data_IF_504542223609
#
_entry.id   IF_504542223609
#
_cell.length_a   1.000
_cell.length_b   1.000
_cell.length_c   1.000
_cell.angle_alpha   90.00
_cell.angle_beta   90.00
_cell.angle_gamma   90.00
#
_symmetry.space_group_name_H-M   'P 1'
#
loop_
_entity.id
_entity.type
_entity.pdbx_description
1 polymer ?
#
# COMPACT_ATOMS: atom_id res chain seq x y z
N UNK A 1 -49.32 -9.14 5.83
CA UNK A 1 -48.76 -8.42 5.52
C UNK A 1 -47.32 -9.27 3.99
N UNK A 2 -47.68 -8.66 2.93
CA UNK A 2 -47.16 -9.37 1.94
C UNK A 2 -45.70 -8.21 1.65
N UNK A 3 -44.94 -9.30 1.94
CA UNK A 3 -43.33 -8.79 1.87
C UNK A 3 -43.30 -8.81 0.23
N UNK A 4 -42.83 -7.55 0.46
CA UNK A 4 -42.88 -7.42 -1.36
C UNK A 4 -41.09 -7.89 -1.79
N UNK A 5 -41.38 -8.96 -3.36
CA UNK A 5 -40.47 -9.64 -3.38
C UNK A 5 -38.98 -8.78 -3.66
N UNK A 6 -39.23 -7.23 -3.78
CA UNK A 6 -38.04 -6.62 -4.11
C UNK A 6 -37.00 -6.33 -2.70
N UNK A 7 -37.93 -6.36 -1.58
CA UNK A 7 -37.15 -6.12 -0.10
C UNK A 7 -36.28 -7.90 0.07
N UNK A 8 -36.59 -8.44 -0.43
CA UNK A 8 -35.80 -10.10 -0.73
C UNK A 8 -35.07 -9.79 -1.37
N UNK A 9 -35.14 -9.50 -2.65
CA UNK A 9 -33.55 -8.91 -3.63
C UNK A 9 -32.80 -8.10 -2.96
N UNK A 10 -32.99 -7.25 -2.54
CA UNK A 10 -32.41 -6.16 -1.89
C UNK A 10 -31.46 -6.38 -0.97
N UNK A 11 -32.05 -7.48 0.21
CA UNK A 11 -31.79 -8.18 1.14
C UNK A 11 -30.29 -9.10 0.57
N UNK A 12 -30.83 -10.12 -0.52
CA UNK A 12 -29.95 -10.82 -0.99
C UNK A 12 -29.02 -9.83 -1.76
N UNK A 13 -28.82 -9.08 -2.28
CA UNK A 13 -27.90 -7.33 -3.02
C UNK A 13 -26.92 -7.59 -1.50
N UNK A 14 -27.48 -7.03 -0.69
CA UNK A 14 -27.03 -6.50 1.22
C UNK A 14 -25.98 -7.71 1.37
N UNK A 15 -26.56 -8.89 1.43
CA UNK A 15 -25.67 -9.89 1.93
C UNK A 15 -24.46 -10.89 0.82
N UNK A 16 -24.89 -10.33 -0.20
CA UNK A 16 -23.44 -10.67 -1.19
C UNK A 16 -22.35 -9.34 -1.16
N UNK A 17 -23.27 -8.31 -0.86
CA UNK A 17 -21.93 -7.07 -0.72
C UNK A 17 -21.90 -7.04 0.24
N UNK A 18 -22.36 -7.58 1.67
CA UNK A 18 -21.30 -7.86 2.83
C UNK A 18 -19.78 -7.57 2.83
N UNK A 19 -19.57 -8.46 2.23
CA UNK A 19 -17.93 -9.41 2.41
C UNK A 19 -17.02 -7.62 1.88
N UNK A 20 -17.46 -7.27 0.96
CA UNK A 20 -17.21 -5.96 0.18
C UNK A 20 -17.18 -4.69 1.11
N UNK A 21 -18.31 -4.65 2.06
CA UNK A 21 -18.92 -3.59 2.84
C UNK A 21 -17.32 -3.52 3.44
N UNK A 22 -17.74 -5.43 4.61
CA UNK A 22 -16.34 -5.03 5.52
C UNK A 22 -14.84 -5.08 4.84
N UNK A 23 -14.85 -5.29 4.00
CA UNK A 23 -13.45 -4.64 3.57
C UNK A 23 -13.02 -3.29 3.26
N UNK A 24 -14.16 -2.92 3.76
CA UNK A 24 -13.63 -1.02 3.93
C UNK A 24 -14.27 -0.40 4.89
N UNK A 25 -14.95 -1.18 5.71
CA UNK A 25 -15.51 -0.52 7.06
C UNK A 25 -15.37 -1.46 8.19
N UNK A 26 -13.90 -0.84 9.58
CA UNK A 26 -14.88 -1.99 10.46
C UNK A 26 -14.97 -0.80 12.15
N UNK A 27 -15.20 -1.36 13.17
CA UNK A 27 -15.61 -0.96 14.00
C UNK A 27 -14.97 -1.50 15.35
N UNK A 28 -13.33 -1.10 15.07
CA UNK A 28 -12.89 -1.78 16.10
C UNK A 28 -12.54 -0.82 17.37
N UNK A 29 -12.74 -0.16 18.67
CA UNK A 29 -12.57 0.73 19.11
C UNK A 29 -11.99 0.68 20.10
N UNK A 30 -11.45 -0.56 20.54
CA UNK A 30 -10.33 -0.78 21.86
C UNK A 30 -8.64 -1.12 21.30
N UNK A 31 -8.38 0.12 21.46
CA UNK A 31 -6.67 0.18 21.71
C UNK A 31 -6.08 -0.92 23.15
N UNK A 32 -4.91 -1.05 22.38
CA UNK A 32 -4.18 -1.50 23.54
C UNK A 32 -2.53 -0.79 23.77
N UNK A 33 -2.18 -0.96 24.76
CA UNK A 33 -1.02 -0.46 24.61
C UNK A 33 0.39 -1.53 24.46
N UNK A 34 1.46 -1.24 23.87
CA UNK A 34 2.22 -1.83 22.88
C UNK A 34 2.94 -2.55 24.23
N UNK A 35 3.49 -3.67 23.79
CA UNK A 35 4.76 -4.31 24.36
C UNK A 35 6.14 -4.04 23.85
N UNK A 36 7.31 -3.99 24.65
CA UNK A 36 8.64 -3.58 24.05
C UNK A 36 8.99 -4.89 22.52
N UNK A 37 7.89 -6.16 22.69
CA UNK A 37 8.45 -7.14 21.61
C UNK A 37 7.43 -7.14 20.66
N UNK A 38 6.65 -5.86 20.79
CA UNK A 38 5.59 -5.89 19.79
C UNK A 38 6.47 -5.10 18.35
N UNK A 39 6.10 -5.36 17.37
CA UNK A 39 6.51 -4.75 15.89
C UNK A 39 5.67 -4.17 15.11
N UNK A 40 6.36 -2.56 14.99
CA UNK A 40 5.60 -1.40 14.79
C UNK A 40 5.71 -1.72 13.29
N UNK A 41 4.87 -2.10 12.14
CA UNK A 41 4.87 -1.76 10.87
C UNK A 41 3.99 -1.02 10.04
N UNK A 42 4.63 -0.47 9.28
CA UNK A 42 4.14 0.79 8.70
C UNK A 42 4.46 0.72 7.14
N UNK A 43 3.50 1.46 6.36
CA UNK A 43 3.69 1.47 4.94
C UNK A 43 3.25 2.59 4.18
N UNK A 44 3.67 2.79 3.70
CA UNK A 44 3.13 4.44 2.70
C UNK A 44 3.97 4.33 1.43
N UNK A 45 3.01 5.05 0.87
CA UNK A 45 3.45 4.59 -0.93
C UNK A 45 3.53 6.82 -1.06
N UNK A 46 4.64 7.28 -0.87
CA UNK A 46 5.69 8.34 -0.63
C UNK A 46 5.62 9.26 -1.86
N UNK A 47 5.18 9.04 -2.85
CA UNK A 47 4.72 9.67 -4.07
C UNK A 47 6.12 10.42 -4.06
N UNK A 48 7.51 9.94 -4.25
CA UNK A 48 8.83 10.51 -4.67
C UNK A 48 9.21 11.17 -3.48
N UNK A 49 8.53 11.83 -2.06
CA UNK A 49 8.43 12.56 -1.28
C UNK A 49 8.43 13.80 -2.01
N UNK A 50 6.87 14.19 -2.72
CA UNK A 50 6.69 15.41 -3.27
C UNK A 50 8.04 15.99 -4.48
N UNK A 51 9.03 15.31 -5.16
CA UNK A 51 9.99 15.57 -5.87
C UNK A 51 9.53 16.90 -6.76
N UNK A 52 8.09 16.65 -7.22
CA UNK A 52 7.80 17.57 -8.23
C UNK A 52 7.09 18.73 -7.96
N UNK A 53 6.89 19.06 -6.19
CA UNK A 53 6.08 19.65 -5.66
C UNK A 53 4.25 19.75 -6.38
N UNK A 54 4.12 18.22 -6.55
CA UNK A 54 2.52 18.59 -7.03
C UNK A 54 1.54 18.58 -5.79
N UNK A 55 2.31 18.62 -4.62
CA UNK A 55 1.57 18.71 -3.33
C UNK A 55 1.34 20.48 -3.36
N UNK A 56 1.99 21.52 -4.05
CA UNK A 56 2.40 22.65 -3.54
C UNK A 56 2.67 23.32 -2.39
N UNK A 57 3.46 22.44 -1.60
CA UNK A 57 4.10 22.83 -0.38
C UNK A 57 5.29 22.49 -0.32
N UNK A 58 6.06 23.30 -0.72
CA UNK A 58 7.91 22.98 -0.54
C UNK A 58 8.40 22.57 0.95
N UNK A 59 7.82 22.33 1.73
CA UNK A 59 7.53 21.63 3.21
C UNK A 59 7.41 20.01 3.13
N UNK A 60 6.87 19.65 2.13
CA UNK A 60 6.19 17.97 2.26
C UNK A 60 6.93 17.23 2.69
N UNK A 61 8.14 17.40 2.01
CA UNK A 61 9.29 16.12 2.09
C UNK A 61 9.65 16.32 3.80
N UNK A 62 10.41 17.18 4.40
CA UNK A 62 10.02 18.09 5.99
C UNK A 62 9.36 17.51 7.11
N UNK A 63 8.09 17.75 6.32
CA UNK A 63 6.38 16.89 7.50
C UNK A 63 6.98 15.63 7.27
N UNK A 64 6.83 14.91 6.11
CA UNK A 64 6.59 13.14 5.84
C UNK A 64 7.98 12.56 6.50
N UNK A 65 8.97 13.14 6.83
CA UNK A 65 10.37 12.78 7.43
C UNK A 65 10.04 13.10 9.22
N UNK A 66 9.68 13.66 9.15
CA UNK A 66 9.57 14.29 10.50
C UNK A 66 8.24 13.62 11.54
N UNK A 67 7.20 13.12 10.63
CA UNK A 67 6.01 12.20 10.62
C UNK A 67 6.74 10.85 10.94
N UNK A 68 7.61 10.39 9.93
CA UNK A 68 8.24 8.93 10.12
C UNK A 68 9.24 8.83 11.25
N UNK A 69 9.89 9.83 11.69
CA UNK A 69 10.81 10.00 13.03
C UNK A 69 9.78 9.82 13.98
N UNK A 70 8.92 10.82 14.08
CA UNK A 70 8.31 10.28 15.77
C UNK A 70 7.60 9.20 15.58
N UNK A 71 6.93 8.40 14.38
CA UNK A 71 6.31 7.10 14.17
C UNK A 71 7.11 6.30 14.90
N UNK A 72 8.45 6.29 14.20
CA UNK A 72 9.56 5.52 14.25
C UNK A 72 9.17 3.94 14.40
N UNK A 73 8.74 3.26 12.98
CA UNK A 73 8.29 2.22 12.71
C UNK A 73 9.60 1.19 12.90
N UNK A 74 9.20 -0.11 13.45
CA UNK A 74 10.19 -1.03 13.77
C UNK A 74 10.28 -1.47 11.99
N UNK A 75 9.51 -1.64 11.07
CA UNK A 75 9.72 -1.89 9.70
C UNK A 75 8.98 -0.84 8.95
N UNK A 76 9.65 -0.37 8.09
CA UNK A 76 8.53 0.80 7.18
C UNK A 76 9.22 0.07 6.09
N UNK A 77 7.70 0.23 4.69
CA UNK A 77 7.74 -0.20 3.79
C UNK A 77 7.62 0.69 2.78
N UNK A 78 8.55 1.26 1.53
CA UNK A 78 8.12 2.59 1.49
C UNK A 78 7.53 2.25 -0.64
N UNK A 79 6.66 2.89 -1.42
CA UNK A 79 6.63 3.00 -2.36
C UNK A 79 6.73 4.16 -3.08
N UNK A 80 7.24 4.37 -4.17
CA UNK A 80 7.36 5.64 -5.02
C UNK A 80 8.54 6.31 -4.62
N UNK A 81 9.64 5.13 -4.11
CA UNK A 81 10.75 5.55 -3.37
C UNK A 81 11.51 5.83 -3.89
N UNK A 82 11.80 7.63 -4.20
CA UNK A 82 12.96 8.38 -4.81
C UNK A 82 14.18 8.99 -4.08
N UNK A 83 15.45 8.27 -4.35
CA UNK A 83 16.74 9.04 -3.69
C UNK A 83 17.74 9.23 -5.06
N UNK A 84 18.31 10.97 -4.58
CA UNK A 84 19.70 10.91 -5.31
C UNK A 84 20.91 10.67 -4.48
N UNK A 85 22.10 10.79 -5.38
CA UNK A 85 23.35 10.52 -4.81
C UNK A 85 23.62 11.73 -4.84
N UNK A 86 23.19 12.65 -5.40
CA UNK A 86 24.06 14.15 -6.06
C UNK A 86 24.36 15.07 -4.90
N UNK A 87 25.35 15.97 -4.90
CA UNK A 87 25.43 16.75 -3.27
C UNK A 87 24.01 17.90 -3.93
N UNK A 88 23.22 18.61 -2.94
CA UNK A 88 22.54 19.40 -2.79
C UNK A 88 21.16 18.76 -2.90
N UNK A 89 20.99 17.08 -3.32
CA UNK A 89 19.68 16.98 -3.51
C UNK A 89 18.97 15.43 -2.51
N UNK A 90 17.82 15.55 -2.85
CA UNK A 90 17.29 14.06 -1.93
C UNK A 90 17.50 13.64 -1.56
N UNK A 91 18.68 13.08 -0.85
CA UNK A 91 19.71 12.12 -0.28
C UNK A 91 18.62 11.38 0.82
N UNK A 92 17.59 10.70 0.02
CA UNK A 92 16.33 10.17 1.07
C UNK A 92 16.42 8.91 2.23
N UNK A 93 17.48 8.30 1.16
CA UNK A 93 17.82 6.39 1.69
C UNK A 93 18.72 7.19 3.03
N UNK A 94 19.72 7.83 2.79
CA UNK A 94 20.66 8.39 3.54
C UNK A 94 19.98 8.91 5.06
N UNK A 95 19.27 9.93 4.41
CA UNK A 95 18.14 10.55 5.83
C UNK A 95 17.44 10.21 6.43
N UNK A 96 16.91 8.81 5.61
CA UNK A 96 15.47 8.15 6.39
C UNK A 96 16.53 7.10 7.48
N UNK A 97 17.55 6.76 6.58
CA UNK A 97 18.84 5.47 7.56
C UNK A 97 18.88 6.56 9.12
N UNK A 98 19.49 7.72 9.06
CA UNK A 98 19.89 8.30 9.87
C UNK A 98 18.65 8.87 11.25
N UNK A 99 17.46 9.35 10.18
CA UNK A 99 16.49 9.71 11.33
C UNK A 99 16.08 8.99 11.79
N UNK A 100 15.54 7.46 11.52
CA UNK A 100 15.11 6.17 11.85
C UNK A 100 15.97 5.70 12.77
N UNK A 101 17.40 5.86 13.04
CA UNK A 101 18.64 5.60 13.65
C UNK A 101 18.41 3.90 13.12
N UNK A 102 18.80 3.51 11.93
CA UNK A 102 18.56 2.35 11.45
C UNK A 102 19.69 1.90 10.71
N UNK A 103 20.65 1.21 10.09
CA UNK A 103 21.24 1.08 8.96
C UNK A 103 20.82 -0.41 8.17
N UNK A 104 19.87 -0.84 8.55
CA UNK A 104 19.20 -1.84 8.06
C UNK A 104 18.44 -1.56 6.73
N UNK A 105 19.05 -1.13 5.39
CA UNK A 105 17.45 -0.60 4.43
C UNK A 105 18.01 -1.74 3.56
N UNK A 106 16.53 -2.00 2.37
CA UNK A 106 16.54 -2.38 1.20
C UNK A 106 15.88 -1.99 0.34
N UNK A 107 17.02 -1.37 -0.89
CA UNK A 107 16.30 -0.72 -1.89
C UNK A 107 16.39 -1.62 -3.39
N UNK A 108 15.48 -1.64 -3.91
CA UNK A 108 15.27 -1.81 -5.02
C UNK A 108 14.90 -0.62 -6.53
N UNK A 109 15.45 -0.48 -7.34
CA UNK A 109 15.09 0.56 -8.34
C UNK A 109 14.75 -0.48 -9.31
N UNK A 110 13.88 0.80 -10.14
CA UNK A 110 13.12 0.22 -11.10
C UNK A 110 13.56 0.75 -12.07
N UNK A 111 13.80 2.03 -12.01
CA UNK A 111 14.41 3.40 -12.77
C UNK A 111 15.84 4.24 -11.86
N UNK A 112 16.62 3.91 -13.12
CA UNK A 112 17.81 5.25 -12.87
C UNK A 112 18.40 5.78 -14.00
N UNK A 113 18.15 7.05 -13.62
CA UNK A 113 18.88 7.76 -14.54
C UNK A 113 19.96 9.05 -14.03
N UNK A 114 20.74 9.02 -14.65
CA UNK A 114 21.44 9.55 -15.36
C UNK A 114 23.18 9.06 -13.95
N UNK A 115 23.17 7.94 -13.19
CA UNK A 115 23.73 6.93 -12.95
C UNK A 115 23.57 7.50 -11.16
N UNK A 116 22.58 8.65 -10.29
CA UNK A 116 22.71 8.88 -9.35
C UNK A 116 21.24 9.37 -9.31
N UNK A 117 20.09 9.06 -10.09
CA UNK A 117 18.29 9.17 -9.37
C UNK A 117 18.20 8.10 -9.52
N UNK A 118 17.95 7.71 -8.63
CA UNK A 118 17.15 6.39 -8.40
C UNK A 118 15.36 6.38 -8.10
N UNK A 119 14.52 5.56 -8.44
CA UNK A 119 13.09 5.46 -8.35
C UNK A 119 12.82 3.91 -8.03
N UNK A 120 12.04 3.51 -7.16
CA UNK A 120 11.76 2.47 -6.76
C UNK A 120 11.22 1.71 -5.42
N UNK A 121 11.38 1.22 -4.57
CA UNK A 121 10.63 0.85 -3.21
C UNK A 121 11.76 0.58 -2.61
N UNK A 122 11.70 1.28 -1.15
CA UNK A 122 12.71 0.99 -0.26
C UNK A 122 11.95 -0.09 0.97
N UNK A 123 12.74 -0.85 1.94
CA UNK A 123 12.28 -1.11 2.96
C UNK A 123 13.29 -0.73 4.49
N UNK A 124 12.71 -0.31 5.25
CA UNK A 124 13.95 -0.13 6.58
C UNK A 124 12.90 -0.65 7.45
N UNK A 125 13.99 -1.14 8.82
CA UNK A 125 13.83 -1.99 9.21
C UNK A 125 14.93 -1.76 10.76
N UNK A 126 14.63 -1.65 11.95
CA UNK A 126 15.46 -1.64 13.22
C UNK A 126 15.87 -3.50 13.14
N UNK A 127 15.45 -4.36 13.02
CA UNK A 127 15.79 -6.14 12.50
C UNK A 127 17.38 -6.15 11.83
N UNK A 128 18.02 -6.86 11.99
CA UNK A 128 19.17 -7.32 10.75
C UNK A 128 18.00 -8.02 9.58
N UNK A 129 18.96 -7.51 8.79
CA UNK A 129 18.77 -8.30 7.48
C UNK A 129 19.29 -9.16 7.14
N UNK A 130 18.81 -10.33 6.99
CA UNK A 130 19.51 -11.93 6.64
C UNK A 130 19.58 -12.23 5.14
N UNK A 131 18.45 -11.95 4.48
CA UNK A 131 18.43 -12.11 2.86
C UNK A 131 17.70 -10.54 2.37
N UNK A 132 17.70 -10.12 1.40
CA UNK A 132 17.09 -9.72 0.57
C UNK A 132 16.99 -9.90 -1.10
N UNK A 133 15.74 -9.91 -1.82
CA UNK A 133 15.76 -10.32 -2.68
C UNK A 133 14.43 -9.43 -3.70
N UNK A 134 14.26 -9.84 -5.03
CA UNK A 134 13.17 -9.44 -5.65
C UNK A 134 12.81 -10.31 -6.04
N UNK A 135 10.86 -9.71 -6.60
CA UNK A 135 10.07 -10.60 -7.80
C UNK A 135 10.05 -9.53 -9.15
N UNK A 136 10.83 -9.93 -9.59
CA UNK A 136 10.38 -8.87 -10.97
C UNK A 136 9.54 -9.44 -12.30
N UNK A 137 8.35 -8.25 -12.04
CA UNK A 137 7.05 -8.33 -13.13
C UNK A 137 7.79 -8.54 -14.25
N UNK A 138 7.33 -9.30 -15.48
CA UNK A 138 8.05 -9.23 -16.90
C UNK A 138 7.62 -7.90 -18.14
N UNK A 139 7.11 -7.16 -17.32
CA UNK A 139 6.48 -5.95 -18.36
C UNK A 139 7.33 -4.85 -17.48
N UNK A 140 7.69 -4.18 -18.32
CA UNK A 140 8.55 -2.70 -18.46
C UNK A 140 7.72 -1.70 -17.71
N UNK A 141 7.79 -1.80 -16.56
CA UNK A 141 6.89 -0.67 -15.48
C UNK A 141 7.66 -0.82 -14.48
N UNK A 142 7.44 0.39 -13.44
CA UNK A 142 7.97 1.04 -12.45
C UNK A 142 7.24 -0.15 -11.05
N UNK A 143 6.62 -1.46 -11.12
CA UNK A 143 6.20 -2.30 -10.25
C UNK A 143 7.40 -2.88 -10.23
N UNK A 144 7.40 -3.46 -8.71
CA UNK A 144 8.17 -4.11 -8.66
C UNK A 144 7.41 -5.19 -6.65
N UNK A 145 7.85 -6.22 -6.66
CA UNK A 145 8.05 -6.66 -5.19
C UNK A 145 9.15 -6.72 -5.17
N UNK A 146 9.89 -6.73 -3.56
CA UNK A 146 10.96 -6.92 -2.76
C UNK A 146 10.54 -7.74 -1.81
N UNK A 147 11.70 -8.48 -1.65
CA UNK A 147 11.45 -9.46 -0.11
C UNK A 147 12.35 -9.51 0.79
N UNK A 148 12.29 -8.93 1.74
CA UNK A 148 13.68 -8.78 2.77
C UNK A 148 13.58 -9.59 4.29
N UNK A 149 14.34 -10.62 4.26
CA UNK A 149 14.50 -11.57 5.08
C UNK A 149 14.78 -10.56 6.60
N UNK A 150 13.98 -10.51 7.75
CA UNK A 150 14.87 -10.18 8.72
C UNK A 150 14.57 -10.76 10.16
N UNK A 151 15.91 -10.56 11.01
CA UNK A 151 15.43 -11.61 12.19
C UNK A 151 14.82 -10.58 13.18
N UNK A 152 13.76 -11.51 13.89
CA UNK A 152 13.38 -10.72 14.72
C UNK A 152 12.82 -11.89 16.32
N UNK A 153 14.04 -11.21 17.22
CA UNK A 153 14.39 -12.55 18.39
C UNK A 153 15.27 -13.53 17.55
N UNK A 154 14.22 -14.32 17.50
CA UNK A 154 15.36 -15.93 17.27
C UNK A 154 14.57 -16.41 15.60
N UNK A 155 13.40 -16.07 15.49
CA UNK A 155 12.38 -16.08 14.36
C UNK A 155 13.18 -14.94 12.98
N UNK A 156 12.89 -15.81 11.79
CA UNK A 156 13.05 -15.05 10.39
C UNK A 156 11.84 -15.19 9.94
N UNK A 157 11.63 -13.62 9.51
CA UNK A 157 10.22 -13.35 9.00
C UNK A 157 10.35 -12.78 7.61
N UNK A 158 9.81 -12.86 6.96
CA UNK A 158 9.70 -12.15 5.63
C UNK A 158 8.84 -11.41 5.49
N UNK A 159 9.36 -9.93 4.90
CA UNK A 159 8.41 -8.63 4.67
C UNK A 159 8.72 -8.58 3.05
N UNK A 160 7.35 -8.67 2.70
CA UNK A 160 7.65 -8.81 1.24
C UNK A 160 6.80 -6.74 1.34
N UNK A 161 7.34 -6.19 0.21
CA UNK A 161 6.93 -4.74 -0.02
C UNK A 161 7.23 -4.37 -1.51
N UNK A 162 5.71 -4.40 -2.13
CA UNK A 162 4.99 -4.25 -3.73
C UNK A 162 4.42 -2.96 -3.99
N UNK A 163 4.63 -3.01 -5.10
CA UNK A 163 3.54 -1.66 -5.76
C UNK A 163 3.11 -2.45 -7.21
N UNK A 164 1.88 -2.33 -6.87
CA UNK A 164 1.50 -3.08 -8.21
C UNK A 164 1.14 -2.17 -9.27
N UNK A 165 1.04 -2.57 -10.62
CA UNK A 165 0.17 -1.72 -11.73
C UNK A 165 -0.56 -1.01 -11.54
N UNK A 166 -0.47 0.28 -11.56
CA UNK A 166 -1.67 1.27 -10.87
C UNK A 166 -2.17 1.39 -12.57
N UNK A 167 -3.28 1.96 -12.56
CA UNK A 167 -4.40 2.57 -13.47
C UNK A 167 -3.70 3.73 -14.11
N UNK A 168 -2.71 3.72 -15.03
CA UNK A 168 -2.58 5.30 -15.80
C UNK A 168 -3.20 5.99 -16.61
N UNK A 169 -3.92 6.77 -15.95
CA UNK A 169 -4.94 7.33 -16.74
C UNK A 169 -3.84 8.85 -16.60
N UNK A 170 -4.32 8.98 -18.03
CA UNK A 170 -4.09 10.11 -18.71
C UNK A 170 -4.46 11.37 -18.54
N UNK A 171 -3.93 12.93 -18.83
CA UNK A 171 -4.38 13.91 -18.50
C UNK A 171 -6.27 14.15 -19.00
N UNK A 172 -6.60 13.60 -19.90
CA UNK A 172 -8.02 13.87 -20.56
C UNK A 172 -9.08 12.94 -19.71
N UNK A 173 -8.41 11.99 -19.23
CA UNK A 173 -9.01 10.76 -18.48
C UNK A 173 -9.59 11.12 -17.35
N UNK A 174 -8.40 12.08 -16.92
CA UNK A 174 -8.34 12.69 -15.14
C UNK A 174 -9.21 14.08 -15.18
N UNK A 175 -9.32 14.67 -16.26
CA UNK A 175 -10.24 15.86 -16.67
C UNK A 175 -11.63 15.64 -17.08
N UNK A 176 -11.77 14.24 -17.30
CA UNK A 176 -13.46 13.55 -17.39
C UNK A 176 -13.78 12.96 -15.92
N UNK A 177 -13.15 12.08 -15.33
CA UNK A 177 -13.20 12.25 -14.14
C UNK A 177 -13.33 13.17 -13.13
N UNK A 178 -12.80 14.43 -13.18
CA UNK A 178 -13.10 15.37 -12.18
C UNK A 178 -14.97 16.18 -13.42
N UNK A 179 -15.13 15.51 -14.32
CA UNK A 179 -16.04 16.46 -14.62
C UNK A 179 -17.11 16.32 -14.10
N UNK A 180 -17.18 14.03 -13.79
CA UNK A 180 -18.32 13.59 -13.47
C UNK A 180 -18.43 13.60 -12.00
N UNK A 181 -17.57 14.09 -11.16
CA UNK A 181 -17.16 14.48 -9.76
C UNK A 181 -18.28 15.62 -9.67
N UNK A 182 -17.97 16.63 -10.67
CA UNK A 182 -18.65 18.12 -10.50
C UNK A 182 -20.09 18.12 -11.43
N UNK A 183 -20.51 16.77 -11.12
CA UNK A 183 -22.13 16.24 -12.03
C UNK A 183 -21.76 17.53 -13.72
N UNK A 184 -20.89 17.72 -13.92
CA UNK A 184 -20.86 18.48 -15.54
C UNK A 184 -21.04 17.54 -16.63
N UNK A 185 -21.46 16.16 -16.20
CA UNK A 185 -20.90 15.25 -17.85
C UNK A 185 -22.53 15.74 -18.76
N UNK A 186 -21.44 15.93 -19.97
CA UNK A 186 -22.17 15.49 -21.56
C UNK A 186 -21.99 14.82 -22.19
N UNK A 187 -23.07 14.29 -23.18
CA UNK A 187 -22.91 12.93 -24.14
C UNK A 187 -22.00 12.60 -24.87
N UNK A 188 -21.18 13.44 -24.81
CA UNK A 188 -20.10 13.83 -26.23
C UNK A 188 -18.59 13.12 -25.33
N UNK A 189 -18.80 12.69 -24.48
CA UNK A 189 -17.66 12.09 -23.72
C UNK A 189 -17.28 9.89 -23.96
N UNK A 190 -18.06 10.04 -24.88
CA UNK A 190 -18.01 7.88 -25.14
C UNK A 190 -16.63 7.46 -24.96
N UNK A 191 -15.65 8.58 -26.23
CA UNK A 191 -14.59 7.90 -26.46
C UNK A 191 -13.58 7.78 -25.22
N UNK A 192 -13.51 8.83 -24.41
CA UNK A 192 -12.97 8.73 -22.85
C UNK A 192 -13.14 8.17 -21.88
N UNK A 193 -14.73 7.40 -21.55
CA UNK A 193 -15.78 6.47 -21.22
C UNK A 193 -14.90 5.21 -22.05
N UNK A 194 -14.35 4.79 -23.13
CA UNK A 194 -14.17 3.86 -23.46
C UNK A 194 -12.55 3.60 -23.34
N UNK A 195 -12.03 4.40 -23.35
CA UNK A 195 -10.55 4.90 -23.04
C UNK A 195 -10.15 4.68 -21.36
N UNK A 196 -10.62 5.03 -20.60
CA UNK A 196 -11.22 4.40 -18.81
C UNK A 196 -11.14 3.10 -19.05
N UNK A 197 -11.98 2.48 -19.14
CA UNK A 197 -13.02 0.87 -19.59
C UNK A 197 -11.41 0.21 -19.94
N UNK A 198 -10.85 0.38 -20.97
CA UNK A 198 -9.22 -0.34 -21.22
C UNK A 198 -8.59 0.04 -20.59
N UNK A 199 -8.30 0.83 -20.01
CA UNK A 199 -7.07 1.13 -19.05
C UNK A 199 -7.74 0.61 -17.74
N UNK A 200 -8.54 0.68 -17.09
CA UNK A 200 -9.38 -0.69 -15.93
C UNK A 200 -9.03 -1.57 -15.97
N UNK A 201 -9.68 -1.99 -17.31
CA UNK A 201 -9.30 -3.64 -17.63
C UNK A 201 -7.79 -4.36 -18.02
N UNK A 202 -6.89 -3.37 -18.48
CA UNK A 202 -5.86 -3.41 -18.83
C UNK A 202 -4.66 -3.10 -17.54
N UNK A 203 -5.07 -2.64 -16.60
CA UNK A 203 -4.44 -2.89 -15.52
C UNK A 203 -5.01 -3.66 -14.43
N UNK A 204 -6.10 -4.55 -13.98
CA UNK A 204 -7.01 -5.55 -13.87
C UNK A 204 -6.20 -6.55 -14.20
N UNK A 205 -6.00 -7.24 -15.62
CA UNK A 205 -4.76 -8.25 -15.74
C UNK A 205 -3.56 -7.50 -15.46
N UNK A 206 -2.56 -6.97 -15.95
CA UNK A 206 -1.82 -6.67 -14.85
C UNK A 206 -1.56 -7.26 -13.20
N UNK A 207 -2.46 -6.31 -12.98
CA UNK A 207 -2.21 -6.64 -11.27
C UNK A 207 -2.19 -8.29 -11.10
N UNK A 208 -3.51 -8.79 -11.91
CA UNK A 208 -3.72 -10.42 -11.63
C UNK A 208 -2.60 -11.26 -11.66
N UNK A 209 -1.85 -11.09 -12.77
CA UNK A 209 -0.43 -11.81 -13.03
C UNK A 209 0.34 -11.55 -12.09
N UNK A 210 0.51 -10.02 -11.84
CA UNK A 210 1.73 -9.67 -10.75
C UNK A 210 1.58 -10.35 -9.10
N UNK A 211 0.20 -10.28 -9.19
CA UNK A 211 -0.36 -10.67 -7.51
C UNK A 211 0.00 -12.15 -7.52
N UNK A 212 -0.63 -13.04 -8.88
CA UNK A 212 -0.18 -14.64 -8.86
C UNK A 212 1.17 -14.72 -8.90
N UNK A 213 2.31 -14.42 -9.12
CA UNK A 213 4.03 -14.07 -9.10
C UNK A 213 3.91 -14.19 -7.68
N UNK A 214 3.46 -13.14 -6.86
CA UNK A 214 3.87 -12.63 -5.69
C UNK A 214 3.53 -14.06 -5.09
N UNK A 215 2.18 -14.19 -4.85
CA UNK A 215 1.37 -15.78 -4.27
C UNK A 215 1.98 -16.96 -4.64
N UNK A 216 2.34 -17.14 -5.46
CA UNK A 216 3.64 -18.39 -5.81
C UNK A 216 4.52 -18.11 -5.20
N UNK A 217 5.17 -17.16 -5.33
CA UNK A 217 6.11 -17.49 -4.04
C UNK A 217 6.70 -16.81 -2.37
N UNK A 218 5.05 -16.50 -2.46
CA UNK A 218 4.97 -16.69 -0.66
C UNK A 218 4.74 -18.34 -0.50
N UNK A 219 3.57 -18.99 -1.38
CA UNK A 219 3.71 -20.18 -1.27
C UNK A 219 4.82 -21.45 -0.92
N UNK A 220 5.69 -21.00 -1.24
CA UNK A 220 7.08 -21.63 -0.74
C UNK A 220 7.99 -20.82 0.04
N UNK A 221 7.43 -19.90 0.56
CA UNK A 221 7.94 -19.08 1.87
C UNK A 221 8.21 -19.97 3.22
N UNK A 222 9.20 -20.06 3.99
CA UNK A 222 8.77 -21.45 5.27
C UNK A 222 8.66 -20.46 6.43
N UNK A 223 9.05 -18.98 5.84
CA UNK A 223 9.33 -17.78 7.16
C UNK A 223 8.11 -17.49 7.37
N UNK A 224 7.20 -16.76 8.68
CA UNK A 224 6.48 -16.21 8.96
C UNK A 224 6.75 -14.74 8.21
N UNK A 225 5.36 -14.64 7.68
CA UNK A 225 5.05 -13.49 6.74
C UNK A 225 4.43 -12.09 7.23
N UNK A 226 4.92 -11.40 6.61
CA UNK A 226 4.27 -9.39 6.58
C UNK A 226 4.28 -9.08 5.22
N UNK A 227 3.48 -8.99 4.68
CA UNK A 227 3.16 -8.37 3.18
C UNK A 227 2.90 -6.97 2.98
N UNK A 228 3.27 -5.95 2.95
CA UNK A 228 2.83 -4.84 2.97
C UNK A 228 3.19 -4.04 1.14
N UNK A 229 2.41 -2.88 1.28
CA UNK A 229 1.97 -2.30 -0.24
C UNK A 229 0.99 -1.62 -0.34
N UNK A 230 1.35 -1.06 -1.85
CA UNK A 230 0.19 -0.40 -2.73
C UNK A 230 -0.19 -1.35 -3.56
N UNK A 231 -1.19 -2.01 -3.94
CA UNK A 231 -2.04 -3.12 -4.75
C UNK A 231 -2.35 -2.40 -5.81
N UNK A 232 -2.47 -0.81 -5.69
CA UNK A 232 -3.85 0.01 -6.53
C UNK A 232 -4.52 -0.91 -6.94
N UNK A 233 -4.91 -1.79 -5.90
CA UNK A 233 -6.57 -2.40 -6.25
C UNK A 233 -7.11 -2.63 -4.90
N UNK A 234 -8.51 -2.57 -5.05
CA UNK A 234 -9.80 -3.11 -3.71
C UNK A 234 -10.06 -3.96 -2.97
N UNK A 235 -10.14 -4.24 -2.00
CA UNK A 235 -10.49 -5.21 -1.08
C UNK A 235 -11.44 -6.14 -1.74
N UNK A 236 -12.00 -5.97 -2.29
CA UNK A 236 -13.20 -6.75 -3.47
C UNK A 236 -11.89 -7.05 -5.01
N UNK A 237 -11.02 -7.01 -4.84
CA UNK A 237 -10.47 -7.61 -6.49
C UNK A 237 -9.50 -8.45 -6.15
N UNK A 238 -9.30 -9.36 -7.77
CA UNK A 238 -8.72 -10.68 -7.61
C UNK A 238 -7.41 -10.46 -6.89
N UNK A 239 -6.55 -9.18 -7.33
CA UNK A 239 -5.10 -9.17 -6.60
C UNK A 239 -5.16 -9.13 -5.25
N UNK A 240 -6.05 -8.57 -4.37
CA UNK A 240 -6.09 -8.25 -3.23
C UNK A 240 -6.74 -9.96 -2.50
N UNK A 241 -7.89 -10.81 -3.54
CA UNK A 241 -8.15 -11.73 -2.70
C UNK A 241 -6.99 -13.14 -3.01
N UNK A 242 -6.58 -12.86 -4.14
CA UNK A 242 -5.06 -13.60 -4.42
C UNK A 242 -3.70 -13.52 -3.19
N UNK A 243 -3.44 -12.59 -3.33
CA UNK A 243 -2.67 -12.02 -2.30
C UNK A 243 -2.78 -12.15 -0.37
N UNK A 244 -4.24 -12.02 -0.19
CA UNK A 244 -4.58 -12.32 0.71
C UNK A 244 -5.26 -13.67 1.64
N UNK A 245 -4.96 -14.81 0.37
CA UNK A 245 -5.80 -16.13 0.88
C UNK A 245 -5.24 -16.81 2.23
N UNK A 246 -4.29 -16.50 2.34
CA UNK A 246 -3.63 -16.43 4.03
C UNK A 246 -3.54 -16.24 4.71
N UNK A 247 -3.61 -15.23 4.47
CA UNK A 247 -2.89 -13.91 5.51
C UNK A 247 -4.45 -13.12 5.97
N UNK A 248 -4.13 -12.15 7.15
CA UNK A 248 -4.83 -11.76 7.98
C UNK A 248 -4.50 -10.02 7.27
N UNK A 249 -6.00 -9.60 8.18
CA UNK A 249 -5.99 -7.77 6.90
C UNK A 249 -5.96 -7.15 8.63
N UNK A 250 -4.67 -6.32 8.88
CA UNK A 250 -4.50 -5.53 9.82
C UNK A 250 -5.56 -4.51 9.70
N UNK A 251 -6.15 -3.94 9.46
CA UNK A 251 -7.16 -3.25 8.96
C UNK A 251 -8.72 -4.22 9.13
N UNK A 252 -8.56 -5.25 9.14
CA UNK A 252 -9.99 -5.60 9.12
C UNK A 252 -9.77 -6.46 10.65
N UNK A 253 -8.61 -6.96 11.02
CA UNK A 253 -8.38 -6.85 12.55
C UNK A 253 -8.82 -5.97 13.59
N UNK A 254 -8.38 -4.88 13.88
CA UNK A 254 -8.18 -3.93 14.12
C UNK A 254 -8.06 -2.04 14.07
N UNK A 255 -8.50 -2.22 12.73
CA UNK A 255 -8.76 -0.58 11.84
C UNK A 255 -10.63 -0.49 12.21
N UNK A 256 -10.51 1.13 12.64
CA UNK A 256 -12.08 2.05 12.68
C UNK A 256 -12.45 2.93 11.64
N UNK A 257 -13.20 2.76 11.07
CA UNK A 257 -14.16 3.55 10.01
C UNK A 257 -13.64 3.26 8.81
N UNK A 258 -14.00 4.07 8.13
CA UNK A 258 -13.81 3.35 6.40
C UNK A 258 -11.95 3.40 6.35
N UNK A 259 -11.99 2.38 5.76
CA UNK A 259 -10.11 2.11 5.32
C UNK A 259 -10.01 2.63 4.36
N UNK A 260 -10.14 4.14 3.97
CA UNK A 260 -9.72 4.18 2.32
C UNK A 260 -7.91 5.15 2.92
N UNK A 261 -7.23 4.53 1.59
CA UNK A 261 -6.07 5.08 1.94
C UNK A 261 -5.34 5.89 0.54
N UNK A 262 -6.33 6.23 -0.53
CA UNK A 262 -5.89 6.74 -1.26
C UNK A 262 -6.85 7.93 -1.59
N UNK A 263 -6.65 9.09 -1.88
CA UNK A 263 -6.94 10.46 -1.45
C UNK A 263 -6.86 11.36 -3.10
N UNK A 264 -6.27 10.66 -3.84
CA UNK A 264 -6.59 11.23 -5.42
C UNK A 264 -8.30 11.40 -6.18
N UNK A 265 -8.23 10.94 -7.67
CA UNK A 265 -9.02 11.96 -8.24
C UNK A 265 -10.51 10.83 -8.07
N UNK A 266 -10.33 9.39 -7.60
CA UNK A 266 -11.49 7.95 -7.08
C UNK A 266 -11.18 8.46 -5.63
N UNK A 267 -12.36 8.85 -5.20
CA UNK A 267 -12.82 8.69 -3.67
C UNK A 267 -12.96 7.51 -3.10
N UNK A 268 -12.95 7.69 -1.78
CA UNK A 268 -13.44 6.45 -0.87
C UNK A 268 -11.96 4.60 -1.15
N UNK A 269 -10.60 5.16 -2.13
CA UNK A 269 -10.13 3.62 -2.45
C UNK A 269 -9.27 3.39 -1.11
N UNK A 270 -9.47 2.34 -0.87
CA UNK A 270 -8.49 1.32 0.01
C UNK A 270 -7.73 0.22 -1.15
N UNK A 271 -6.33 0.88 -1.29
CA UNK A 271 -5.39 0.22 -2.36
C UNK A 271 -4.36 0.37 -1.71
N UNK A 272 -3.63 0.23 -0.06
CA UNK A 272 -3.04 0.31 0.87
C UNK A 272 -2.99 -0.78 1.41
N UNK A 273 -2.23 -1.88 2.01
CA UNK A 273 -2.46 -2.53 2.82
C UNK A 273 -0.93 -3.15 3.74
N UNK A 274 -1.47 -3.56 4.87
CA UNK A 274 -0.61 -4.23 5.81
C UNK A 274 -1.28 -5.47 6.05
N UNK A 275 -0.90 -7.06 5.23
CA UNK A 275 -1.67 -8.11 5.61
C UNK A 275 -0.60 -9.04 6.36
N UNK A 276 -0.59 -10.04 7.09
CA UNK A 276 0.58 -10.87 8.04
C UNK A 276 0.02 -12.25 7.97
N UNK A 277 0.85 -13.22 8.07
CA UNK A 277 0.70 -14.44 8.38
C UNK A 277 -0.36 -14.93 9.78
N UNK A 278 -0.90 -15.80 10.24
CA UNK A 278 -1.49 -16.15 11.18
C UNK A 278 -0.66 -16.64 12.31
N UNK A 279 0.71 -16.80 11.91
CA UNK A 279 2.02 -16.38 12.86
C UNK A 279 1.81 -14.85 14.48
N UNK A 280 1.39 -13.70 13.34
CA UNK A 280 1.32 -12.60 14.35
C UNK A 280 -0.47 -12.10 14.51
N UNK A 281 -0.60 -11.48 15.39
CA UNK A 281 -1.96 -11.20 15.37
C UNK A 281 -1.66 -9.33 15.29
N UNK A 282 -2.22 -8.75 14.64
CA UNK A 282 -2.54 -7.41 14.50
C UNK A 282 -3.88 -6.57 15.33
N UNK A 283 -3.18 -5.03 15.95
CA UNK A 283 -3.65 -4.35 16.68
C UNK A 283 -3.58 -2.79 16.70
N UNK A 284 -4.00 -1.97 16.98
CA UNK A 284 -3.96 -0.62 16.81
C UNK A 284 -3.87 -0.26 15.51
N UNK A 285 -4.58 -0.90 14.80
CA UNK A 285 -4.74 -0.18 12.89
C UNK A 285 -4.64 1.14 12.76
N UNK A 286 -3.58 2.46 12.62
CA UNK A 286 -3.88 3.71 12.42
C UNK A 286 -3.90 3.88 11.06
N UNK A 287 -3.95 4.53 10.50
CA UNK A 287 -4.27 5.30 9.17
C UNK A 287 -3.87 6.81 9.56
N UNK A 288 -2.71 7.63 8.76
CA UNK A 288 -2.72 8.72 9.01
C UNK A 288 -3.51 9.55 8.57
N UNK A 289 -4.14 10.56 9.06
CA UNK A 289 -5.08 11.80 8.76
C UNK A 289 -4.36 13.11 7.69
N UNK A 290 -2.83 13.18 7.95
CA UNK A 290 -2.17 14.41 6.95
C UNK A 290 -1.78 13.61 5.79
N UNK A 291 -2.08 13.58 4.88
CA UNK A 291 -1.61 13.34 3.37
C UNK A 291 -0.90 14.07 3.03
N UNK A 292 0.33 13.88 2.72
CA UNK A 292 1.07 14.89 1.82
C UNK A 292 1.52 14.50 0.67
N UNK A 293 1.33 13.33 0.30
CA UNK A 293 0.88 12.90 -0.98
C UNK A 293 -0.42 12.33 -1.29
N UNK A 294 -1.03 11.52 -2.61
CA UNK A 294 -2.11 11.13 -2.57
C UNK A 294 -2.53 10.12 -2.09
N UNK A 295 -1.37 9.19 -1.37
CA UNK A 295 -1.96 8.00 -0.10
C UNK A 295 -1.39 8.60 0.96
N UNK A 296 -2.61 8.01 2.10
CA UNK A 296 -2.80 7.85 3.27
C UNK A 296 -1.61 7.08 4.16
N UNK A 297 -0.37 7.61 4.84
CA UNK A 297 0.54 6.40 5.52
C UNK A 297 -0.41 5.25 6.60
N UNK A 298 -0.39 3.87 6.89
CA UNK A 298 -0.23 3.17 7.86
C UNK A 298 0.29 2.62 8.20
N UNK A 299 -0.48 2.25 9.67
CA UNK A 299 0.47 1.53 10.77
C UNK A 299 -0.40 0.53 11.46
N UNK A 300 -0.05 -0.56 11.88
CA UNK A 300 -0.26 -1.28 13.25
C UNK A 300 0.86 -1.76 13.63
N UNK A 301 0.23 -2.55 14.98
CA UNK A 301 1.26 -3.39 15.60
C UNK A 301 1.40 -4.31 15.75
N UNK A 302 2.24 -5.81 14.82
CA UNK A 302 2.28 -7.17 15.11
C UNK A 302 2.57 -7.55 16.84
N UNK A 303 1.89 -8.30 17.23
CA UNK A 303 2.52 -9.26 17.97
C UNK A 303 2.86 -11.02 17.97
N UNK A 304 3.82 -11.27 17.96
CA UNK A 304 4.03 -12.75 17.58
C UNK A 304 3.40 -13.83 18.70
N UNK A 305 2.45 -14.82 17.94
CA UNK A 305 1.98 -15.17 18.99
C UNK A 305 3.37 -17.15 19.08
N UNK A 306 2.61 -17.00 20.31
CA UNK A 306 3.80 -18.11 21.26
C UNK A 306 3.25 -19.59 21.02
#
# INVERSE_FOLDING_TARGET
MQIRWWVLVSGVVVLFSLNNLLGNLQFHFTEKTPDNNDIKVMDYNCMLFDLYNWSHNKQSRKIIFNMLQEESPDILCLQEFYTSEQPKDFHNADTLVSFLKTKNIHTEYTTTLREFDHWGVATLTKYPIVRKGKIVFETKSNNICIYTDVLINKDTVRVYNLHLASISFGKKEYEFIDQLNKNEYKDSNLVESKSIVKRLRDGFFKRAEQAEMVAAHMAICKYKIILCGDFNDTPSSFAYHTLGKNLNDAFKKSGNGIGKTYHGALPFLRIDYILHSNDFESYNYKRYPESLTDHYPISCYLYLKK
#
